data_IF_231971377879
#
_entry.id   IF_231971377879
#
_cell.length_a   1.000
_cell.length_b   1.000
_cell.length_c   1.000
_cell.angle_alpha   90.00
_cell.angle_beta   90.00
_cell.angle_gamma   90.00
#
_symmetry.space_group_name_H-M   'P 1'
#
loop_
_entity.id
_entity.type
_entity.pdbx_description
1 polymer ?
#
# COMPACT_ATOMS: atom_id res chain seq x y z
N UNK A 1 -25.55 25.79 4.11
CA UNK A 1 -24.07 25.70 3.88
C UNK A 1 -23.57 25.53 3.13
N UNK A 2 -22.55 26.33 2.95
CA UNK A 2 -22.18 26.67 1.19
C UNK A 2 -21.09 25.11 1.27
N UNK A 3 -20.86 24.54 0.41
CA UNK A 3 -19.63 23.85 0.00
C UNK A 3 -18.29 24.32 0.38
N UNK A 4 -17.07 24.13 0.83
CA UNK A 4 -16.01 24.56 0.58
C UNK A 4 -14.74 23.40 0.18
N UNK A 5 -13.98 24.01 -0.67
CA UNK A 5 -13.00 23.47 -2.20
C UNK A 5 -12.34 22.43 -1.26
N UNK A 6 -11.99 22.66 0.10
CA UNK A 6 -11.32 21.57 0.96
C UNK A 6 -11.89 20.75 1.49
N UNK A 7 -12.99 20.73 1.89
CA UNK A 7 -13.92 19.34 1.83
C UNK A 7 -14.01 18.65 0.96
N UNK A 8 -14.51 18.95 -0.46
CA UNK A 8 -14.41 18.16 -1.83
C UNK A 8 -13.01 17.47 -1.84
N UNK A 9 -11.84 18.33 -1.71
CA UNK A 9 -9.89 17.46 -1.84
C UNK A 9 -10.77 16.63 -1.24
N UNK A 10 -10.50 16.86 0.22
CA UNK A 10 -10.16 16.01 1.20
C UNK A 10 -10.93 14.75 0.92
N UNK A 11 -12.20 15.06 0.56
CA UNK A 11 -13.42 14.03 0.01
C UNK A 11 -12.68 12.33 -1.29
N UNK A 12 -12.64 13.29 -1.85
CA UNK A 12 -11.93 12.72 -3.37
C UNK A 12 -10.18 11.97 -2.84
N UNK A 13 -9.25 12.90 -2.30
CA UNK A 13 -8.17 11.93 -1.68
C UNK A 13 -8.73 10.87 -1.00
N UNK A 14 -9.38 10.96 0.17
CA UNK A 14 -9.51 9.95 0.93
C UNK A 14 -10.28 9.28 -0.01
N UNK A 15 -11.14 9.04 -0.71
CA UNK A 15 -11.74 8.08 -1.78
C UNK A 15 -10.69 7.36 -2.84
N UNK A 16 -10.02 8.06 -3.25
CA UNK A 16 -8.16 7.77 -3.99
C UNK A 16 -7.62 6.53 -3.16
N UNK A 17 -7.25 7.37 -2.18
CA UNK A 17 -6.44 6.61 -1.03
C UNK A 17 -7.26 5.13 -0.50
N UNK A 18 -8.04 4.99 -0.57
CA UNK A 18 -8.84 3.53 -0.32
C UNK A 18 -8.79 3.04 -1.92
N UNK A 19 -8.86 2.79 -2.52
CA UNK A 19 -8.95 2.36 -3.87
C UNK A 19 -7.32 2.04 -4.02
N UNK A 20 -6.82 3.29 -3.94
CA UNK A 20 -5.03 2.53 -3.86
C UNK A 20 -4.56 1.58 -3.16
N UNK A 21 -4.84 1.76 -1.98
CA UNK A 21 -4.50 0.77 -0.69
C UNK A 21 -5.29 -0.18 -0.66
N UNK A 22 -6.38 -0.96 -1.81
CA UNK A 22 -7.34 -2.22 -1.77
C UNK A 22 -6.32 -2.76 -3.18
N UNK A 23 -5.72 -1.84 -4.55
CA UNK A 23 -5.36 -1.89 -5.54
C UNK A 23 -3.82 -2.78 -5.15
N UNK A 24 -2.60 -2.08 -4.24
CA UNK A 24 -2.01 -2.12 -3.75
C UNK A 24 -1.90 -3.28 -2.36
N UNK A 25 -2.81 -3.33 -1.81
CA UNK A 25 -3.01 -5.18 -1.85
C UNK A 25 -3.30 -6.22 -2.01
N UNK A 26 -3.87 -6.15 -3.27
CA UNK A 26 -3.74 -7.28 -4.28
C UNK A 26 -2.48 -7.42 -4.66
N UNK A 27 -1.80 -6.28 -5.57
CA UNK A 27 -0.71 -6.50 -5.95
C UNK A 27 0.66 -6.98 -4.81
N UNK A 28 0.05 -6.38 -3.81
CA UNK A 28 1.16 -6.83 -2.55
C UNK A 28 0.93 -8.60 -2.28
N UNK A 29 0.21 -9.17 -2.04
CA UNK A 29 -0.09 -10.54 -1.87
C UNK A 29 0.84 -11.59 -3.60
N UNK A 30 0.54 -10.91 -4.50
CA UNK A 30 1.00 -11.53 -5.58
C UNK A 30 2.47 -11.40 -6.04
N UNK A 31 3.08 -10.51 -5.65
CA UNK A 31 4.73 -10.11 -5.61
C UNK A 31 5.07 -10.75 -4.27
N UNK A 32 4.52 -10.81 -3.26
CA UNK A 32 4.95 -11.58 -2.00
C UNK A 32 5.37 -13.34 -2.22
N UNK A 33 4.11 -13.22 -2.75
CA UNK A 33 3.97 -15.22 -3.40
C UNK A 33 5.22 -15.59 -4.52
N UNK A 34 5.72 -14.78 -4.93
CA UNK A 34 7.28 -14.23 -5.72
C UNK A 34 8.61 -14.23 -5.28
N UNK A 35 8.75 -12.96 -4.54
CA UNK A 35 9.59 -13.17 -3.54
C UNK A 35 10.17 -13.79 -2.62
N UNK A 36 9.05 -14.66 -1.82
CA UNK A 36 9.54 -15.42 -0.90
C UNK A 36 10.21 -16.00 -1.67
N UNK A 37 10.13 -17.33 -1.96
CA UNK A 37 10.68 -18.43 -2.29
C UNK A 37 12.15 -18.01 -2.96
N UNK A 38 12.06 -16.96 -3.72
CA UNK A 38 13.63 -16.48 -4.44
C UNK A 38 14.52 -15.92 -2.68
N UNK A 39 14.15 -15.25 -2.32
CA UNK A 39 14.69 -14.88 -0.59
C UNK A 39 15.12 -15.86 -0.05
N UNK A 40 13.74 -16.70 0.06
CA UNK A 40 14.60 -18.19 1.29
C UNK A 40 15.64 -18.88 0.63
N UNK A 41 15.61 -18.86 -1.11
CA UNK A 41 16.20 -19.88 -1.15
C UNK A 41 17.91 -19.10 -1.32
N UNK A 42 17.63 -18.09 -1.50
CA UNK A 42 19.15 -16.87 -1.71
C UNK A 42 19.54 -17.11 -0.13
N UNK A 43 18.81 -17.05 0.76
CA UNK A 43 19.43 -16.79 2.05
C UNK A 43 19.23 -18.39 3.12
N UNK A 44 19.47 -19.33 2.25
CA UNK A 44 18.65 -20.63 2.48
C UNK A 44 19.72 -20.71 4.47
N UNK A 45 20.71 -20.52 4.24
CA UNK A 45 21.60 -20.57 5.28
C UNK A 45 21.64 -20.15 6.42
N UNK A 46 20.47 -18.61 6.59
CA UNK A 46 19.77 -18.15 7.81
C UNK A 46 18.69 -19.48 8.20
N UNK A 47 17.98 -20.07 8.03
CA UNK A 47 17.19 -21.26 8.20
C UNK A 47 18.17 -21.77 9.37
N UNK A 48 19.20 -22.12 9.65
CA UNK A 48 20.02 -22.90 11.24
C UNK A 48 19.48 -21.64 11.96
N UNK A 49 20.27 -20.63 11.50
CA UNK A 49 20.01 -19.09 12.31
C UNK A 49 18.94 -18.59 13.20
N UNK A 50 17.67 -18.96 12.18
CA UNK A 50 16.35 -18.71 13.10
C UNK A 50 16.06 -18.95 13.82
N UNK A 51 16.18 -20.77 13.33
CA UNK A 51 15.72 -21.77 14.24
C UNK A 51 16.89 -21.67 15.40
N UNK A 52 18.20 -21.49 15.65
CA UNK A 52 18.67 -21.83 16.87
C UNK A 52 17.92 -20.45 17.35
N UNK A 53 17.87 -19.19 17.09
CA UNK A 53 17.26 -17.97 17.69
C UNK A 53 16.22 -18.10 18.23
N UNK A 54 15.44 -18.90 17.51
CA UNK A 54 13.84 -19.05 18.00
C UNK A 54 14.19 -19.95 19.22
N UNK A 55 14.89 -21.65 19.35
CA UNK A 55 15.13 -21.90 20.57
C UNK A 55 15.69 -21.19 21.40
N UNK A 56 16.40 -20.54 21.10
CA UNK A 56 17.38 -19.37 22.36
C UNK A 56 16.34 -18.95 23.07
N UNK A 57 15.36 -17.61 22.01
CA UNK A 57 14.65 -16.97 22.68
C UNK A 57 13.38 -17.61 23.33
N UNK A 58 12.98 -18.80 23.11
CA UNK A 58 11.99 -19.47 24.29
C UNK A 58 12.18 -20.20 25.10
N UNK A 59 13.37 -20.91 24.98
CA UNK A 59 14.25 -21.05 26.19
C UNK A 59 14.59 -19.94 27.45
N UNK A 60 15.22 -18.75 26.80
CA UNK A 60 15.52 -17.64 27.92
C UNK A 60 14.53 -17.11 28.44
N UNK A 61 12.95 -16.94 27.67
CA UNK A 61 11.82 -16.39 28.25
C UNK A 61 11.36 -17.37 29.53
N UNK A 62 11.49 -18.86 29.12
CA UNK A 62 11.04 -19.52 30.28
C UNK A 62 11.77 -19.22 31.48
N UNK A 63 13.60 -18.85 31.32
CA UNK A 63 14.43 -18.92 32.63
C UNK A 63 14.03 -17.37 33.26
N UNK A 64 13.07 -16.19 32.57
CA UNK A 64 13.00 -15.10 33.02
C UNK A 64 11.53 -15.27 33.62
N UNK A 65 10.57 -15.99 33.42
CA UNK A 65 9.56 -16.42 34.38
C UNK A 65 9.48 -17.07 35.24
N UNK A 66 10.52 -17.96 35.28
CA UNK A 66 10.97 -19.14 36.10
C UNK A 66 11.94 -18.20 37.37
N UNK A 67 12.47 -17.57 36.98
CA UNK A 67 13.84 -16.49 37.87
C UNK A 67 13.78 -15.29 37.64
N UNK A 68 13.19 -14.85 39.29
CA UNK A 68 13.42 -13.34 39.48
C UNK A 68 14.78 -12.48 38.81
N UNK A 69 15.97 -13.32 39.14
CA UNK A 69 17.12 -12.89 38.70
C UNK A 69 17.54 -12.40 37.31
N UNK A 70 17.17 -12.90 36.51
CA UNK A 70 16.25 -12.59 35.07
C UNK A 70 15.73 -12.02 34.43
N UNK A 71 14.97 -11.17 35.53
CA UNK A 71 13.61 -10.35 35.15
C UNK A 71 14.48 -8.57 35.02
N UNK A 72 15.50 -8.88 34.52
CA UNK A 72 16.23 -7.24 34.71
C UNK A 72 15.76 -7.22 33.24
N UNK A 73 16.05 -5.26 33.12
CA UNK A 73 15.49 -5.21 31.15
C UNK A 73 16.68 -5.31 30.49
N UNK A 74 17.85 -5.21 30.73
CA UNK A 74 18.99 -5.77 29.99
C UNK A 74 18.36 -7.12 28.91
N UNK A 75 17.99 -7.95 29.88
CA UNK A 75 18.02 -9.61 29.34
C UNK A 75 16.33 -9.64 28.58
N UNK A 76 15.82 -8.94 28.90
CA UNK A 76 14.36 -8.71 28.38
C UNK A 76 14.79 -7.85 26.62
N UNK A 77 15.87 -6.82 26.79
CA UNK A 77 16.04 -6.30 25.58
C UNK A 77 16.76 -7.12 24.47
N UNK A 78 18.09 -7.98 24.99
CA UNK A 78 18.18 -8.77 24.47
C UNK A 78 17.21 -10.17 23.75
N UNK A 79 16.68 -10.28 23.98
CA UNK A 79 14.81 -11.29 23.68
C UNK A 79 14.48 -10.45 23.02
N UNK A 80 14.22 -9.51 22.77
CA UNK A 80 13.47 -8.93 21.79
C UNK A 80 14.48 -8.51 20.57
N UNK A 81 15.57 -7.78 20.81
CA UNK A 81 16.58 -7.76 19.71
C UNK A 81 16.57 -9.00 18.44
N UNK A 82 16.60 -10.04 19.61
CA UNK A 82 16.74 -11.47 18.67
C UNK A 82 15.59 -12.17 18.10
N UNK A 83 14.06 -11.92 18.67
CA UNK A 83 12.78 -11.56 18.60
C UNK A 83 12.76 -10.78 16.89
N UNK A 84 13.28 -9.54 17.40
CA UNK A 84 12.92 -8.54 16.29
C UNK A 84 14.22 -8.74 14.56
N UNK A 85 15.24 -9.29 15.13
CA UNK A 85 16.32 -9.06 13.89
C UNK A 85 16.87 -10.27 13.44
N UNK A 86 16.49 -11.26 14.23
CA UNK A 86 17.45 -12.85 13.60
C UNK A 86 16.37 -13.60 13.77
N UNK A 87 15.34 -14.17 14.11
CA UNK A 87 14.06 -14.80 13.76
C UNK A 87 13.33 -14.47 12.93
N UNK A 88 13.35 -13.64 12.76
CA UNK A 88 12.31 -13.12 11.30
C UNK A 88 12.69 -12.50 9.85
N UNK A 89 14.54 -12.81 10.10
CA UNK A 89 15.57 -12.00 9.08
C UNK A 89 15.13 -12.39 7.47
N UNK A 90 14.60 -13.17 7.10
CA UNK A 90 14.49 -13.73 5.94
C UNK A 90 13.25 -12.89 5.65
N UNK A 91 11.86 -13.53 6.70
CA UNK A 91 10.70 -12.41 6.25
C UNK A 91 10.78 -10.81 6.06
N UNK A 92 11.75 -10.44 7.12
CA UNK A 92 12.14 -8.69 6.90
C UNK A 92 12.35 -8.37 5.46
N UNK A 93 13.39 -9.47 5.07
CA UNK A 93 13.97 -9.18 3.47
C UNK A 93 12.64 -9.36 2.59
N UNK A 94 12.02 -10.11 2.63
CA UNK A 94 10.71 -10.44 1.75
C UNK A 94 9.98 -9.19 1.81
N UNK A 95 9.58 -8.64 3.23
CA UNK A 95 8.75 -7.52 3.23
C UNK A 95 9.49 -6.61 2.61
N UNK A 96 10.63 -6.19 2.73
CA UNK A 96 11.64 -5.26 2.38
C UNK A 96 11.19 -4.84 0.68
N UNK A 97 11.93 -6.07 -0.03
CA UNK A 97 11.82 -6.31 -1.46
C UNK A 97 10.59 -5.99 -1.92
N UNK A 98 9.66 -6.76 -1.33
CA UNK A 98 8.28 -6.88 -2.31
C UNK A 98 7.74 -5.01 -2.47
N UNK A 99 7.96 -4.64 -1.04
CA UNK A 99 7.89 -3.10 -1.07
C UNK A 99 8.37 -2.06 -1.70
N UNK A 100 9.80 -2.28 -1.92
CA UNK A 100 10.53 -1.90 -3.11
C UNK A 100 10.18 -1.89 -4.33
N UNK A 101 9.45 -3.13 -4.69
CA UNK A 101 9.17 -3.71 -6.14
C UNK A 101 7.93 -3.36 -6.72
N UNK A 102 6.93 -3.28 -5.00
CA UNK A 102 5.87 -2.45 -5.40
C UNK A 102 5.88 -0.71 -5.89
N UNK A 103 6.84 -0.07 -5.18
CA UNK A 103 6.92 0.94 -5.23
C UNK A 103 8.04 1.70 -6.71
N UNK A 104 8.27 0.34 -7.31
CA UNK A 104 9.10 0.50 -8.76
C UNK A 104 7.97 0.20 -9.49
N UNK A 105 6.92 -0.70 -9.65
CA UNK A 105 6.17 -0.68 -10.68
C UNK A 105 4.83 0.13 -10.98
N UNK A 106 4.74 1.01 -9.03
CA UNK A 106 3.03 1.13 -8.94
C UNK A 106 3.41 2.80 -8.93
N UNK A 107 4.91 3.77 -8.47
CA UNK A 107 4.83 4.80 -7.95
C UNK A 107 6.32 4.94 -8.80
N UNK A 108 6.61 4.73 -9.86
CA UNK A 108 7.57 5.03 -11.07
C UNK A 108 8.98 4.79 -9.49
N UNK A 109 9.08 4.48 -9.12
CA UNK A 109 10.20 4.37 -8.46
C UNK A 109 11.52 3.67 -9.18
N UNK A 110 12.60 3.90 -8.67
CA UNK A 110 14.10 3.24 -9.38
C UNK A 110 14.70 2.57 -8.18
N UNK A 111 14.43 1.95 -6.78
CA UNK A 111 14.73 1.29 -5.77
C UNK A 111 15.91 0.39 -6.69
N UNK A 112 17.17 -0.09 -5.87
CA UNK A 112 17.40 -0.90 -5.96
C UNK A 112 16.87 -2.70 -5.49
N UNK A 113 17.20 -3.65 -6.30
CA UNK A 113 16.44 -4.62 -5.52
C UNK A 113 18.02 -5.86 -5.59
N UNK A 114 17.38 -6.86 -5.07
CA UNK A 114 18.26 -8.33 -5.15
C UNK A 114 18.57 -8.79 -6.58
N UNK A 115 19.31 -8.88 -6.67
CA UNK A 115 19.95 -9.02 -8.01
C UNK A 115 19.11 -10.72 -8.48
N UNK A 116 18.87 -11.21 -8.12
CA UNK A 116 17.98 -12.78 -7.88
C UNK A 116 16.72 -12.27 -8.36
N UNK A 117 16.11 -11.03 -7.65
CA UNK A 117 14.54 -10.54 -8.14
C UNK A 117 14.69 -10.06 -9.22
N UNK A 118 15.81 -9.89 -10.21
CA UNK A 118 15.64 -8.93 -11.16
C UNK A 118 14.58 -9.94 -12.39
N UNK A 119 14.79 -10.99 -12.46
CA UNK A 119 14.07 -11.91 -13.94
C UNK A 119 12.30 -11.51 -13.20
N UNK A 120 12.28 -12.11 -12.08
CA UNK A 120 10.70 -12.48 -11.30
C UNK A 120 10.25 -10.78 -11.43
N UNK A 121 11.05 -9.58 -11.53
CA UNK A 121 10.34 -8.72 -11.64
C UNK A 121 9.35 -8.09 -13.12
N UNK A 122 10.21 -8.53 -13.78
CA UNK A 122 9.81 -8.28 -15.59
C UNK A 122 8.48 -9.47 -15.45
N UNK A 123 8.33 -10.44 -14.68
CA UNK A 123 7.06 -11.13 -14.92
C UNK A 123 6.08 -10.62 -14.49
N UNK A 124 6.30 -10.32 -13.40
CA UNK A 124 5.61 -9.40 -12.44
C UNK A 124 4.39 -8.15 -12.67
N UNK A 125 5.87 -7.64 -13.38
CA UNK A 125 5.24 -6.61 -14.83
C UNK A 125 4.49 -6.90 -15.68
N UNK A 126 4.86 -7.91 -16.63
CA UNK A 126 4.34 -8.53 -17.13
C UNK A 126 1.92 -8.64 -16.80
N UNK A 127 2.35 -9.86 -15.53
CA UNK A 127 1.47 -10.23 -14.78
C UNK A 127 0.26 -9.20 -14.05
N UNK A 128 1.39 -8.05 -13.81
CA UNK A 128 0.25 -7.40 -12.84
C UNK A 128 0.03 -5.93 -14.09
N UNK A 129 0.34 -6.26 -15.02
CA UNK A 129 0.23 -4.92 -16.12
C UNK A 129 -1.21 -3.78 -15.72
N UNK A 130 -2.04 -4.82 -15.86
CA UNK A 130 -3.56 -4.53 -15.72
C UNK A 130 -3.61 -3.91 -14.69
N UNK A 131 -3.13 -4.41 -13.69
CA UNK A 131 -3.37 -3.16 -12.05
C UNK A 131 -2.37 -2.40 -12.06
N UNK A 132 -1.29 -1.87 -12.35
CA UNK A 132 -0.44 -1.06 -12.95
C UNK A 132 -0.86 -0.46 -13.65
N UNK A 133 -1.88 -0.29 -14.52
CA UNK A 133 -2.54 0.44 -15.76
C UNK A 133 -3.62 1.34 -14.63
N UNK A 134 -4.39 0.53 -14.35
CA UNK A 134 -5.46 1.09 -13.10
C UNK A 134 -4.90 1.78 -11.58
N UNK A 135 -3.87 1.17 -11.24
CA UNK A 135 -3.02 2.71 -10.12
C UNK A 135 -3.01 3.40 -11.22
N UNK A 136 -2.32 3.62 -11.96
CA UNK A 136 -1.45 4.78 -12.57
C UNK A 136 -3.14 5.89 -12.84
N UNK A 137 -4.36 5.05 -13.87
CA UNK A 137 -5.31 5.52 -14.22
C UNK A 137 -5.60 6.27 -13.13
N UNK A 138 -5.71 5.70 -12.24
CA UNK A 138 -6.43 6.36 -10.35
C UNK A 138 -5.43 7.72 -10.27
N UNK A 139 -4.21 7.34 -10.50
CA UNK A 139 -3.45 8.57 -9.96
C UNK A 139 -3.59 9.63 -11.10
N UNK A 140 -3.36 9.64 -12.54
CA UNK A 140 -4.04 10.42 -13.37
C UNK A 140 -5.26 10.99 -13.10
N UNK A 141 -6.59 9.99 -12.75
CA UNK A 141 -7.68 10.62 -12.74
C UNK A 141 -8.29 11.65 -11.31
N UNK A 142 -6.94 11.44 -10.52
CA UNK A 142 -7.49 11.79 -8.89
C UNK A 142 -6.63 13.19 -8.98
N UNK A 143 -5.24 13.58 -10.04
CA UNK A 143 -4.75 14.75 -10.45
C UNK A 143 -5.74 15.79 -11.39
N UNK A 144 -6.72 15.34 -12.82
CA UNK A 144 -7.55 15.71 -12.57
C UNK A 144 -8.84 16.66 -12.00
N UNK A 145 -9.00 15.25 -11.50
CA UNK A 145 -10.92 15.72 -10.51
C UNK A 145 -10.14 16.78 -9.47
N UNK A 146 -8.83 16.70 -8.84
CA UNK A 146 -8.32 17.79 -7.93
C UNK A 146 -7.93 19.20 -8.33
N UNK A 147 -7.39 19.19 -10.14
CA UNK A 147 -7.43 20.03 -10.97
C UNK A 147 -8.18 20.53 -10.97
N UNK A 148 -9.76 20.08 -11.13
CA UNK A 148 -11.25 20.30 -11.89
C UNK A 148 -11.77 21.47 -10.45
N UNK A 149 -11.44 20.70 -9.19
CA UNK A 149 -12.07 21.52 -7.99
C UNK A 149 -11.57 22.42 -7.95
N UNK A 150 -9.44 22.78 -7.95
CA UNK A 150 -8.91 24.06 -8.08
C UNK A 150 -9.02 25.09 -8.96
N UNK A 151 -10.12 24.54 -10.17
CA UNK A 151 -9.98 25.94 -10.83
C UNK A 151 -11.25 26.48 -11.15
N UNK A 152 -12.22 25.54 -10.12
CA UNK A 152 -13.56 26.11 -9.51
C UNK A 152 -13.56 27.40 -8.80
N UNK A 153 -14.57 28.32 -8.68
CA UNK A 153 -14.40 29.61 -8.22
C UNK A 153 -15.30 29.54 -6.57
N UNK A 154 -16.04 28.26 -6.48
CA UNK A 154 -16.51 28.34 -5.24
C UNK A 154 -16.33 26.29 -4.84
N UNK A 155 -16.95 25.71 -3.90
CA UNK A 155 -17.03 24.97 -3.53
C UNK A 155 -18.11 23.92 -4.19
N UNK A 156 -19.28 24.71 -4.34
CA UNK A 156 -20.25 24.44 -4.96
C UNK A 156 -20.03 24.27 -6.49
N UNK A 157 -19.70 25.41 -7.25
CA UNK A 157 -19.23 25.29 -8.67
C UNK A 157 -18.56 23.78 -8.63
N UNK A 158 -17.55 23.63 -7.80
CA UNK A 158 -16.82 22.36 -7.88
C UNK A 158 -17.62 20.82 -7.92
N UNK A 159 -18.30 21.08 -6.87
CA UNK A 159 -19.37 20.00 -6.55
C UNK A 159 -20.45 19.69 -7.80
N UNK A 160 -21.03 20.52 -8.33
CA UNK A 160 -22.06 20.40 -9.28
C UNK A 160 -21.00 19.97 -10.50
N UNK A 161 -19.66 20.11 -11.11
CA UNK A 161 -19.05 19.97 -12.00
C UNK A 161 -18.45 18.13 -11.44
N UNK A 162 -18.39 18.06 -10.67
CA UNK A 162 -18.12 16.69 -10.47
C UNK A 162 -18.91 15.67 -10.86
N UNK A 163 -20.42 16.06 -10.21
CA UNK A 163 -21.70 15.20 -9.99
C UNK A 163 -21.72 15.68 -11.74
N UNK A 164 -21.13 16.22 -12.80
CA UNK A 164 -21.42 16.76 -14.11
C UNK A 164 -20.21 15.87 -14.88
N UNK A 165 -19.64 15.16 -14.23
CA UNK A 165 -18.58 14.03 -14.56
C UNK A 165 -18.41 12.72 -13.86
N UNK A 166 -19.56 12.55 -12.84
CA UNK A 166 -19.62 10.91 -12.88
C UNK A 166 -19.08 10.32 -11.31
N UNK A 167 -18.73 11.92 -10.74
CA UNK A 167 -18.11 11.31 -9.62
C UNK A 167 -19.07 11.00 -8.83
N UNK A 168 -18.75 9.91 -8.21
CA UNK A 168 -20.05 9.40 -7.17
C UNK A 168 -19.56 10.08 -5.76
N UNK A 169 -20.20 11.09 -5.14
CA UNK A 169 -20.31 11.97 -4.22
C UNK A 169 -20.92 11.36 -3.22
N UNK A 170 -21.64 10.28 -3.08
CA UNK A 170 -22.46 9.45 -1.78
C UNK A 170 -21.35 9.71 -0.64
N UNK A 171 -22.59 9.80 0.28
CA UNK A 171 -21.68 10.02 1.74
C UNK A 171 -20.75 11.46 2.05
N UNK A 172 -20.17 12.35 0.88
CA UNK A 172 -20.30 13.54 0.67
C UNK A 172 -21.34 14.42 1.28
N UNK A 173 -21.51 15.00 2.55
CA UNK A 173 -22.72 15.55 3.33
C UNK A 173 -23.34 16.79 2.46
N UNK A 174 -23.97 16.95 1.51
CA UNK A 174 -24.92 18.07 0.83
C UNK A 174 -26.64 17.72 0.56
N UNK A 175 -26.87 18.82 0.78
CA UNK A 175 -28.41 18.78 0.95
C UNK A 175 -29.08 18.67 -1.12
N UNK A 176 -28.46 18.45 -1.83
CA UNK A 176 -29.39 18.67 -2.90
C UNK A 176 -28.80 17.73 -3.89
N UNK A 177 -29.61 16.67 -4.61
CA UNK A 177 -29.57 15.33 -5.53
C UNK A 177 -30.07 16.62 -6.90
N UNK A 178 -29.27 16.65 -7.73
CA UNK A 178 -29.80 17.04 -9.49
C UNK A 178 -28.45 16.26 -9.97
N UNK A 179 -28.17 15.20 -11.09
CA UNK A 179 -27.36 15.04 -12.36
C UNK A 179 -28.31 15.53 -13.94
N UNK A 180 -27.18 16.25 -14.10
CA UNK A 180 -26.63 15.44 -15.68
C UNK A 180 -25.23 15.82 -16.18
N UNK A 181 -25.26 14.85 -17.35
CA UNK A 181 -24.14 14.93 -18.25
C UNK A 181 -22.52 14.83 -18.17
N UNK A 182 -21.91 13.91 -18.62
CA UNK A 182 -20.62 13.55 -19.08
C UNK A 182 -19.84 14.52 -19.61
N UNK A 183 -18.76 14.98 -19.00
CA UNK A 183 -17.64 15.13 -20.33
C UNK A 183 -16.24 14.37 -19.71
N UNK A 184 -15.62 14.38 -20.59
CA UNK A 184 -14.66 13.76 -20.93
C UNK A 184 -13.26 13.67 -20.08
N UNK A 185 -13.12 12.54 -19.08
CA UNK A 185 -11.78 12.71 -18.39
C UNK A 185 -10.93 11.76 -19.10
N UNK A 186 -9.40 11.75 -18.75
CA UNK A 186 -8.37 10.79 -19.34
C UNK A 186 -8.62 9.55 -19.18
N UNK A 187 -9.33 9.38 -18.33
CA UNK A 187 -9.43 7.57 -17.49
C UNK A 187 -11.08 7.70 -16.58
N UNK A 188 -11.89 6.43 -17.00
CA UNK A 188 -12.92 5.96 -16.50
C UNK A 188 -13.39 6.29 -14.94
N UNK A 189 -14.36 7.12 -14.85
CA UNK A 189 -14.67 7.59 -13.36
C UNK A 189 -15.20 6.43 -12.85
N UNK A 190 -15.36 5.55 -13.10
CA UNK A 190 -15.31 4.21 -12.32
C UNK A 190 -14.54 3.51 -11.57
N UNK A 191 -13.22 4.30 -12.28
CA UNK A 191 -12.22 3.44 -11.32
C UNK A 191 -11.86 4.28 -9.84
N UNK A 192 -12.53 5.52 -9.74
CA UNK A 192 -12.68 5.72 -8.58
C UNK A 192 -13.80 5.91 -7.71
N UNK A 193 -14.80 5.49 -8.60
CA UNK A 193 -16.68 4.95 -7.71
C UNK A 193 -16.25 3.39 -7.22
N UNK A 194 -14.90 2.47 -7.69
CA UNK A 194 -15.36 1.07 -7.07
C UNK A 194 -15.81 0.04 -8.42
N UNK A 195 -16.56 0.49 -9.20
CA UNK A 195 -17.47 -0.06 -9.98
C UNK A 195 -17.44 -0.82 -11.46
N UNK A 196 -15.77 -0.91 -11.29
CA UNK A 196 -16.00 -1.36 -12.84
C UNK A 196 -15.11 -2.76 -12.75
#
# INVERSE_FOLDING_TARGET
>A
MAIKKSDLREFIETKARQRKDALRKVARAEVESVVKPIVFEAYKEADTVERQAQLFHDSFLNLIERYNRFDIWRMKSIITDVNRHVISLRSDIVQQETSLILHNLLDRGTNGLMEELQPAVEELKTKLAAKISEYRDLVKLTEEILTIIDSCHNGDKAYKRLEELGVDLKGFKTENSNLPAVIKLSANVCLLNGDC
#
